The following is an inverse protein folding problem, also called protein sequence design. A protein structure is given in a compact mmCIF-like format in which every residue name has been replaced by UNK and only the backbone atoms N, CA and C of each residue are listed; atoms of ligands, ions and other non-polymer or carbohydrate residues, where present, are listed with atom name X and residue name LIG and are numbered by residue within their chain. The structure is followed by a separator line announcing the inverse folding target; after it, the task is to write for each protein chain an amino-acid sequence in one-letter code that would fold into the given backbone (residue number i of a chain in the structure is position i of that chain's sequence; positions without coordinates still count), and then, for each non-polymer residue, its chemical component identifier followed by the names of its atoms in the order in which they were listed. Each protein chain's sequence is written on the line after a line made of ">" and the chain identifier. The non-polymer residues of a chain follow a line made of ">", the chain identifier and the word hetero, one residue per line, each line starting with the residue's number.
data_IF_087410911953
#
_entry.id   IF_087410911953
#
_cell.length_a   1.000
_cell.length_b   1.000
_cell.length_c   1.000
_cell.angle_alpha   90.00
_cell.angle_beta   90.00
_cell.angle_gamma   90.00
#
_symmetry.space_group_name_H-M   'P 1'
#
loop_
_entity.id
_entity.type
_entity.pdbx_description
1 polymer ?
#
# COMPACT_ATOMS: atom_id res chain seq x y z
N UNK A 1 25.14 -17.37 -1.68
CA UNK A 1 24.23 -15.99 -1.24
C UNK A 1 23.74 -15.84 -2.44
N UNK A 2 23.63 -15.88 -3.87
CA UNK A 2 22.64 -15.61 -4.52
C UNK A 2 20.75 -16.20 -4.50
N UNK A 3 20.79 -17.12 -3.06
CA UNK A 3 19.68 -17.92 -2.68
C UNK A 3 18.90 -16.96 -2.01
N UNK A 4 19.93 -16.16 -1.19
CA UNK A 4 19.09 -15.47 -0.03
C UNK A 4 18.36 -14.04 -1.16
N UNK A 5 18.80 -14.02 -2.06
CA UNK A 5 18.59 -12.35 -2.33
C UNK A 5 17.12 -12.48 -3.38
N UNK A 6 16.72 -13.50 -3.55
CA UNK A 6 15.57 -13.61 -4.51
C UNK A 6 14.04 -13.30 -3.20
N UNK A 7 14.52 -13.43 -1.80
CA UNK A 7 13.60 -13.73 -1.03
C UNK A 7 13.33 -12.03 -0.53
N UNK A 8 14.22 -10.98 -1.00
CA UNK A 8 13.97 -9.66 -0.45
C UNK A 8 13.24 -8.83 -1.30
N UNK A 9 13.61 -9.10 -2.30
CA UNK A 9 12.10 -8.92 -3.73
C UNK A 9 11.13 -9.33 -3.65
N UNK A 10 10.73 -10.59 -3.27
CA UNK A 10 9.27 -11.08 -3.44
C UNK A 10 8.85 -10.65 -2.43
N UNK A 11 9.12 -9.96 -1.06
CA UNK A 11 8.96 -9.79 0.29
C UNK A 11 7.70 -8.27 0.16
N UNK A 12 7.72 -7.82 -0.61
CA UNK A 12 6.56 -6.71 -0.48
C UNK A 12 5.45 -6.73 -0.93
N UNK A 13 4.50 -8.27 -0.84
CA UNK A 13 3.51 -8.28 -0.79
C UNK A 13 3.19 -9.53 -0.10
N UNK A 14 3.46 -10.07 0.76
CA UNK A 14 2.92 -11.15 1.69
C UNK A 14 3.18 -10.75 3.13
N UNK A 15 1.54 -10.41 3.51
CA UNK A 15 1.38 -10.29 5.03
C UNK A 15 1.75 -11.87 5.46
N UNK A 16 2.47 -11.28 6.30
CA UNK A 16 2.65 -12.51 7.77
C UNK A 16 1.10 -12.36 8.66
N UNK A 17 0.68 -13.28 7.71
CA UNK A 17 -1.00 -13.86 8.54
C UNK A 17 -0.55 -14.37 9.86
N UNK A 18 -0.21 -13.58 10.71
CA UNK A 18 -0.67 -14.15 12.06
C UNK A 18 -1.63 -13.12 12.45
N UNK A 19 -3.03 -14.22 12.31
CA UNK A 19 -4.16 -13.83 12.31
C UNK A 19 -4.37 -12.56 13.68
N UNK A 20 -4.36 -11.24 13.49
CA UNK A 20 -4.47 -10.32 14.29
C UNK A 20 -5.57 -11.21 15.85
N UNK A 21 -5.02 -11.42 16.20
CA UNK A 21 -6.21 -12.31 17.13
C UNK A 21 -7.48 -11.29 18.01
N UNK A 22 -7.80 -9.95 17.49
CA UNK A 22 -8.87 -9.23 17.84
C UNK A 22 -9.67 -9.40 16.86
N UNK A 23 -9.48 -10.30 15.39
CA UNK A 23 -10.08 -9.73 14.37
C UNK A 23 -11.51 -11.68 13.86
N UNK A 24 -12.42 -10.79 14.07
CA UNK A 24 -13.34 -11.93 13.61
C UNK A 24 -14.26 -11.37 12.43
N UNK A 25 -13.85 -12.03 11.62
CA UNK A 25 -14.13 -11.98 10.01
C UNK A 25 -15.83 -12.29 9.94
N UNK A 26 -16.18 -11.38 9.35
CA UNK A 26 -18.31 -11.52 9.47
C UNK A 26 -18.07 -11.64 8.33
N UNK A 27 -17.46 -11.42 6.87
CA UNK A 27 -17.43 -10.79 5.96
C UNK A 27 -18.86 -11.67 5.07
N UNK A 28 -18.98 -13.36 5.17
CA UNK A 28 -19.52 -13.69 4.27
C UNK A 28 -21.08 -13.63 5.24
N UNK A 29 -21.26 -13.37 6.19
CA UNK A 29 -22.51 -13.27 7.13
C UNK A 29 -23.42 -12.15 6.44
N UNK A 30 -22.50 -10.85 5.95
CA UNK A 30 -23.01 -9.46 5.89
C UNK A 30 -23.00 -8.61 4.33
N UNK A 31 -22.00 -9.75 3.34
CA UNK A 31 -21.34 -9.06 2.28
C UNK A 31 -21.74 -9.88 1.22
N UNK A 32 -22.18 -9.68 0.47
CA UNK A 32 -22.52 -10.77 -0.61
C UNK A 32 -22.00 -10.85 -2.09
N UNK A 33 -21.44 -11.79 -2.22
CA UNK A 33 -20.56 -11.94 -3.38
C UNK A 33 -19.38 -10.56 -3.45
N UNK A 34 -18.60 -10.97 -1.91
CA UNK A 34 -17.38 -10.00 -1.58
C UNK A 34 -16.18 -10.00 -3.02
N UNK A 35 -16.24 -10.98 -3.55
CA UNK A 35 -14.91 -10.99 -4.55
C UNK A 35 -15.58 -11.57 -6.52
N UNK A 36 -16.89 -10.90 -5.96
CA UNK A 36 -17.34 -10.77 -7.74
C UNK A 36 -17.27 -12.12 -8.52
N UNK A 37 -16.79 -13.31 -7.65
CA UNK A 37 -17.48 -14.75 -8.24
C UNK A 37 -18.86 -15.23 -8.94
N UNK A 38 -19.97 -14.49 -8.43
CA UNK A 38 -21.09 -14.60 -8.97
C UNK A 38 -21.44 -14.46 -9.65
N UNK A 39 -22.22 -14.83 -10.39
CA UNK A 39 -22.10 -15.07 -11.72
C UNK A 39 -23.89 -15.20 -12.43
N UNK A 40 -24.04 -14.70 -13.91
CA UNK A 40 -25.36 -15.73 -14.84
C UNK A 40 -25.12 -16.68 -15.58
N UNK A 41 -25.97 -17.59 -15.11
CA UNK A 41 -25.53 -18.29 -16.06
C UNK A 41 -23.90 -19.48 -15.89
N UNK A 42 -23.75 -20.31 -17.08
CA UNK A 42 -22.64 -21.27 -16.73
C UNK A 42 -21.60 -20.97 -16.95
N UNK A 43 -21.70 -18.85 -17.70
CA UNK A 43 -20.13 -18.39 -18.14
C UNK A 43 -20.28 -17.05 -16.91
N UNK A 44 -19.08 -16.48 -16.31
CA UNK A 44 -19.81 -15.77 -15.42
C UNK A 44 -19.72 -14.50 -15.68
N UNK A 45 -19.22 -14.11 -17.11
CA UNK A 45 -18.70 -12.76 -17.70
C UNK A 45 -19.52 -11.79 -17.74
N UNK A 46 -20.34 -12.05 -18.13
CA UNK A 46 -21.73 -11.65 -18.62
C UNK A 46 -23.13 -10.93 -17.85
N UNK A 47 -22.57 -9.93 -16.88
CA UNK A 47 -23.59 -9.19 -15.47
C UNK A 47 -24.56 -9.14 -16.54
N UNK A 48 -25.41 -9.46 -15.88
CA UNK A 48 -27.24 -8.76 -16.24
C UNK A 48 -27.55 -7.89 -14.63
N UNK A 49 -27.36 -6.41 -14.97
CA UNK A 49 -28.25 -5.74 -14.09
C UNK A 49 -29.02 -5.60 -14.37
N UNK A 50 -29.81 -5.66 -13.44
CA UNK A 50 -31.28 -5.01 -12.99
C UNK A 50 -31.79 -3.90 -13.78
N UNK A 51 -33.07 -3.50 -13.69
CA UNK A 51 -33.40 -2.18 -13.96
C UNK A 51 -32.87 -0.70 -13.13
N UNK A 52 -32.84 -1.41 -11.76
CA UNK A 52 -31.75 -0.68 -10.76
C UNK A 52 -30.59 -0.59 -10.83
N UNK A 53 -30.20 -1.29 -11.69
CA UNK A 53 -28.35 -1.43 -11.44
C UNK A 53 -27.93 -2.42 -10.54
N UNK A 54 -28.73 -3.05 -10.21
CA UNK A 54 -28.21 -4.29 -9.16
C UNK A 54 -27.76 -5.30 -9.93
N UNK A 55 -26.36 -6.16 -9.50
CA UNK A 55 -25.59 -7.33 -9.83
C UNK A 55 -25.44 -8.12 -8.41
N UNK A 56 -26.11 -9.31 -8.34
CA UNK A 56 -25.74 -10.08 -7.03
C UNK A 56 -25.45 -9.30 -6.34
N UNK A 57 -26.38 -8.46 -5.32
CA UNK A 57 -26.18 -7.58 -4.60
C UNK A 57 -25.35 -6.25 -4.36
N UNK A 58 -24.94 -6.19 -5.41
CA UNK A 58 -23.87 -4.21 -5.61
C UNK A 58 -24.80 -4.02 -6.42
N UNK A 59 -25.51 -2.38 -5.99
CA UNK A 59 -25.82 -1.52 -6.88
C UNK A 59 -24.46 -1.18 -7.32
N UNK A 60 -24.39 -0.61 -9.11
CA UNK A 60 -23.93 0.46 -9.73
C UNK A 60 -24.83 1.31 -10.27
N UNK A 61 -24.06 3.01 -10.63
CA UNK A 61 -24.81 4.00 -10.20
C UNK A 61 -24.59 3.96 -12.24
N UNK A 62 -23.80 3.54 -12.98
CA UNK A 62 -23.63 3.43 -14.25
C UNK A 62 -23.68 2.16 -15.28
N UNK A 63 -24.63 1.10 -14.93
CA UNK A 63 -24.32 -0.21 -15.51
C UNK A 63 -23.49 0.02 -17.38
N UNK A 64 -23.81 0.59 -18.03
CA UNK A 64 -22.92 1.12 -18.93
C UNK A 64 -21.31 0.94 -19.03
N UNK A 65 -20.92 1.21 -17.90
CA UNK A 65 -19.40 1.17 -18.25
C UNK A 65 -19.18 0.20 -16.96
N UNK A 66 -19.72 -0.88 -16.48
CA UNK A 66 -19.67 -1.71 -15.68
C UNK A 66 -18.78 -2.91 -15.87
N UNK A 67 -17.89 -3.51 -15.39
CA UNK A 67 -17.77 -4.66 -15.93
C UNK A 67 -17.45 -5.90 -14.87
N UNK A 68 -17.41 -7.24 -15.41
CA UNK A 68 -16.49 -8.14 -14.44
C UNK A 68 -15.86 -8.90 -15.49
N UNK A 69 -14.50 -9.16 -15.30
CA UNK A 69 -13.44 -10.07 -16.23
C UNK A 69 -12.78 -10.41 -15.59
N UNK A 70 -11.58 -11.25 -15.79
CA UNK A 70 -10.44 -11.93 -15.45
C UNK A 70 -8.95 -11.16 -15.14
N UNK A 71 -8.96 -9.86 -16.07
CA UNK A 71 -7.99 -9.25 -16.44
C UNK A 71 -7.46 -8.46 -15.53
N UNK A 72 -6.85 -9.29 -14.45
CA UNK A 72 -6.03 -8.67 -13.44
C UNK A 72 -4.75 -9.52 -13.10
N UNK A 73 -3.70 -9.27 -12.61
CA UNK A 73 -2.82 -9.81 -11.91
C UNK A 73 -2.97 -10.69 -11.30
N UNK A 74 -2.17 -11.96 -10.50
CA UNK A 74 -2.24 -12.69 -9.70
C UNK A 74 -2.88 -12.19 -8.13
N UNK A 75 -3.08 -11.13 -7.73
CA UNK A 75 -3.19 -10.29 -6.41
C UNK A 75 -4.56 -10.43 -6.59
N UNK A 76 -5.59 -11.06 -7.15
CA UNK A 76 -7.14 -10.91 -7.54
C UNK A 76 -7.26 -12.06 -6.44
N UNK A 77 -8.47 -11.99 -5.70
CA UNK A 77 -9.31 -13.62 -5.02
C UNK A 77 -9.82 -13.98 -5.92
N UNK A 78 -9.55 -15.31 -6.35
CA UNK A 78 -10.13 -16.18 -7.54
C UNK A 78 -10.55 -15.82 -8.99
N UNK A 79 -11.25 -15.60 -9.20
CA UNK A 79 -11.05 -15.74 -10.99
C UNK A 79 -11.77 -14.20 -11.37
N UNK A 80 -12.62 -13.41 -10.80
CA UNK A 80 -13.15 -12.20 -11.28
C UNK A 80 -13.20 -11.26 -10.54
N UNK A 81 -12.90 -9.93 -10.97
CA UNK A 81 -12.93 -8.67 -10.64
C UNK A 81 -13.91 -7.81 -11.22
N UNK A 82 -14.48 -6.60 -10.57
CA UNK A 82 -14.96 -5.63 -10.53
C UNK A 82 -14.07 -4.50 -11.13
N UNK A 83 -14.54 -4.23 -12.40
CA UNK A 83 -13.84 -2.77 -12.78
C UNK A 83 -14.76 -2.27 -13.89
N UNK A 84 -14.84 -0.65 -13.77
CA UNK A 84 -14.78 0.24 -14.84
C UNK A 84 -13.68 0.48 -15.95
N UNK A 85 -14.47 0.99 -16.99
CA UNK A 85 -13.60 1.68 -17.94
C UNK A 85 -13.71 2.77 -19.25
N UNK A 86 -13.13 3.80 -19.45
CA UNK A 86 -13.88 4.82 -19.99
C UNK A 86 -13.82 6.32 -19.14
N UNK A 87 -14.13 7.02 -19.89
CA UNK A 87 -14.43 8.56 -19.47
C UNK A 87 -15.09 8.26 -18.04
N UNK A 88 -15.13 7.50 -16.76
CA UNK A 88 -16.07 7.83 -15.39
C UNK A 88 -16.40 9.65 -14.97
N UNK A 89 -17.67 9.34 -15.64
CA UNK A 89 -18.22 10.34 -14.56
C UNK A 89 -18.25 10.17 -13.16
N UNK A 90 -18.73 10.71 -12.24
CA UNK A 90 -19.15 10.37 -10.69
C UNK A 90 -19.78 8.97 -11.02
N UNK A 91 -19.05 8.04 -10.08
CA UNK A 91 -19.55 6.74 -10.66
C UNK A 91 -19.39 6.15 -8.22
N UNK A 92 -20.15 4.98 -8.46
CA UNK A 92 -20.79 4.16 -7.09
C UNK A 92 -20.99 3.08 -7.68
N UNK A 93 -20.13 1.91 -6.99
CA UNK A 93 -20.21 0.38 -6.48
C UNK A 93 -20.50 0.70 -5.06
N UNK A 94 -21.88 0.01 -4.90
CA UNK A 94 -21.68 -0.34 -3.21
C UNK A 94 -23.00 -1.52 -3.09
N UNK A 95 -22.91 -1.99 -1.92
CA UNK A 95 -23.90 -2.68 -0.90
C UNK A 95 -24.71 -1.90 0.20
N UNK A 96 -25.61 -2.36 0.54
CA UNK A 96 -26.04 -1.92 1.68
C UNK A 96 -25.71 -3.28 2.66
N UNK A 97 -25.20 -2.86 4.03
CA UNK A 97 -25.57 -4.25 4.93
C UNK A 97 -26.73 -3.72 5.76
N UNK A 98 -27.36 -4.86 6.07
CA UNK A 98 -28.37 -4.85 6.96
C UNK A 98 -28.72 -5.42 9.03
N UNK A 99 -28.95 -4.60 9.29
CA UNK A 99 -28.79 -5.02 10.83
C UNK A 99 -27.46 -5.66 11.07
N UNK A 100 -26.60 -4.72 11.06
CA UNK A 100 -24.99 -4.74 11.70
C UNK A 100 -25.34 -4.85 12.75
N UNK A 101 -24.27 -5.61 14.14
CA UNK A 101 -24.60 -5.10 15.35
C UNK A 101 -23.83 -4.06 15.70
N UNK A 102 -23.75 -3.40 16.42
CA UNK A 102 -23.05 -1.94 17.54
C UNK A 102 -21.80 -2.88 17.59
N UNK A 103 -20.62 -2.50 17.12
CA UNK A 103 -19.20 -3.00 17.29
C UNK A 103 -18.53 -1.94 16.52
N UNK A 104 -17.52 -2.25 16.52
CA UNK A 104 -16.07 -1.58 15.49
C UNK A 104 -15.75 -2.96 14.66
N UNK A 105 -15.76 -2.21 13.31
CA UNK A 105 -15.69 -2.78 12.14
C UNK A 105 -14.13 -2.54 11.06
N UNK A 106 -13.42 -3.26 10.80
CA UNK A 106 -12.35 -3.32 9.80
C UNK A 106 -13.21 -3.51 8.95
N UNK A 107 -13.75 -2.61 7.65
CA UNK A 107 -13.62 -2.52 6.09
C UNK A 107 -13.00 -3.00 5.45
N UNK A 108 -12.76 -3.68 4.61
CA UNK A 108 -11.59 -3.58 3.86
C UNK A 108 -11.61 -4.25 2.21
N UNK A 109 -11.10 -3.57 1.29
CA UNK A 109 -11.38 -4.26 -0.13
C UNK A 109 -9.69 -3.77 -1.00
N UNK A 110 -9.37 -4.88 -2.09
CA UNK A 110 -7.87 -4.47 -2.98
C UNK A 110 -8.80 -3.67 -4.58
N UNK A 111 -8.05 -2.65 -4.50
CA UNK A 111 -8.17 -2.21 -5.49
C UNK A 111 -6.94 -1.34 -6.44
N UNK A 112 -6.96 -1.20 -7.88
CA UNK A 112 -6.07 -0.85 -8.67
C UNK A 112 -6.34 0.13 -9.12
N UNK A 113 -5.30 1.23 -9.01
CA UNK A 113 -5.95 2.41 -9.99
C UNK A 113 -4.52 3.05 -11.13
N UNK A 114 -5.26 3.15 -12.40
CA UNK A 114 -4.29 2.92 -13.15
C UNK A 114 -3.31 4.66 -13.22
N UNK A 115 -2.17 4.49 -13.82
CA UNK A 115 -1.54 5.89 -14.26
C UNK A 115 -2.15 6.92 -14.74
N UNK A 116 -2.34 8.19 -14.90
CA UNK A 116 -2.67 9.26 -15.17
C UNK A 116 -4.36 9.14 -15.60
N UNK A 117 -5.41 8.35 -14.22
CA UNK A 117 -6.71 7.92 -14.27
C UNK A 117 -6.90 8.00 -12.86
N UNK A 118 -5.84 8.69 -11.96
CA UNK A 118 -6.23 9.15 -10.94
C UNK A 118 -7.41 10.57 -10.77
N UNK A 119 -7.99 10.20 -9.73
CA UNK A 119 -9.51 11.28 -9.28
C UNK A 119 -9.74 11.12 -7.87
N UNK A 120 -10.61 10.63 -7.22
CA UNK A 120 -10.97 10.45 -6.29
C UNK A 120 -11.12 9.29 -5.54
N UNK A 121 -10.76 7.91 -6.38
CA UNK A 121 -10.76 6.71 -6.19
C UNK A 121 -10.56 6.66 -5.01
N UNK A 122 -11.63 5.91 -3.43
CA UNK A 122 -12.06 5.07 -2.84
C UNK A 122 -12.68 4.46 -2.08
N UNK A 123 -12.23 3.46 -1.48
CA UNK A 123 -13.35 2.85 -0.40
C UNK A 123 -14.11 3.86 0.46
N UNK A 124 -15.44 3.94 0.99
CA UNK A 124 -15.98 4.59 1.86
C UNK A 124 -16.78 3.57 2.01
N UNK A 125 -17.36 3.90 3.68
CA UNK A 125 -18.04 3.18 4.75
C UNK A 125 -19.09 4.49 5.10
N UNK A 126 -20.15 4.28 5.68
CA UNK A 126 -21.28 5.07 6.43
C UNK A 126 -22.69 4.92 6.79
N UNK A 127 -23.27 5.99 6.73
CA UNK A 127 -24.75 6.19 6.71
C UNK A 127 -24.63 7.57 7.61
N UNK A 128 -26.40 7.74 7.80
CA UNK A 128 -26.63 9.02 8.12
C UNK A 128 -26.30 9.61 9.75
N UNK A 129 -26.26 8.86 10.50
CA UNK A 129 -25.78 7.98 11.73
C UNK A 129 -24.33 8.76 12.21
N UNK A 130 -23.42 7.88 11.40
CA UNK A 130 -21.99 8.03 11.73
C UNK A 130 -21.52 8.88 11.13
N UNK A 131 -21.69 9.40 10.06
CA UNK A 131 -21.24 9.75 8.69
C UNK A 131 -20.72 9.13 7.68
N UNK A 132 -20.15 9.44 6.92
CA UNK A 132 -18.92 8.48 5.89
C UNK A 132 -17.67 8.89 6.61
N UNK A 133 -16.59 7.77 6.06
CA UNK A 133 -15.71 7.89 6.01
C UNK A 133 -15.13 7.17 4.79
N UNK A 134 -14.33 7.61 4.35
CA UNK A 134 -13.43 7.27 3.21
C UNK A 134 -11.67 6.94 3.38
N UNK A 135 -11.07 5.89 2.61
CA UNK A 135 -9.62 5.83 2.18
C UNK A 135 -9.57 6.24 0.67
N UNK A 136 -8.72 7.23 0.65
CA UNK A 136 -8.00 7.15 -0.83
C UNK A 136 -6.99 6.58 -1.32
N UNK A 137 -7.02 6.18 -2.64
CA UNK A 137 -5.77 5.06 -3.05
C UNK A 137 -4.37 5.40 -3.02
N UNK A 138 -4.69 6.81 -3.19
CA UNK A 138 -3.09 7.88 -3.39
C UNK A 138 -3.19 9.13 -2.41
N UNK A 139 -2.21 9.71 -2.15
CA UNK A 139 -2.07 10.71 -1.56
C UNK A 139 -2.16 11.88 -2.94
N UNK A 140 -1.69 11.37 -4.12
CA UNK A 140 -1.99 11.83 -5.45
C UNK A 140 -3.65 12.03 -5.80
N UNK A 141 -4.34 11.75 -4.97
CA UNK A 141 -5.49 12.10 -5.51
C UNK A 141 -6.17 13.52 -5.84
N UNK A 142 -6.61 13.75 -6.96
CA UNK A 142 -6.98 15.53 -6.96
C UNK A 142 -7.69 16.38 -5.93
N UNK A 143 -8.63 15.59 -5.34
CA UNK A 143 -9.58 16.33 -4.45
C UNK A 143 -10.11 15.33 -3.47
N UNK A 144 -10.37 15.91 -2.28
CA UNK A 144 -10.93 15.46 -1.21
C UNK A 144 -12.83 15.87 -1.40
N UNK A 145 -13.41 15.22 -0.68
CA UNK A 145 -14.78 15.51 -0.93
C UNK A 145 -15.69 16.15 0.64
N UNK A 146 -16.16 17.10 0.64
CA UNK A 146 -16.57 17.74 1.63
C UNK A 146 -17.68 16.98 2.54
N UNK A 147 -17.22 16.47 4.01
CA UNK A 147 -17.83 16.01 4.63
C UNK A 147 -18.01 14.35 4.78
N UNK A 148 -16.85 13.76 3.95
CA UNK A 148 -16.23 12.73 4.50
C UNK A 148 -15.29 12.92 5.48
N UNK A 149 -14.82 12.24 6.52
CA UNK A 149 -13.71 11.94 6.98
C UNK A 149 -12.84 11.06 6.09
N UNK A 150 -11.77 11.37 6.17
CA UNK A 150 -11.14 10.59 5.05
C UNK A 150 -9.52 10.40 5.28
N UNK A 151 -8.68 9.69 4.75
CA UNK A 151 -7.14 8.85 5.08
C UNK A 151 -6.72 8.56 3.69
N UNK A 152 -5.66 8.57 3.66
CA UNK A 152 -4.78 8.25 2.05
C UNK A 152 -4.05 6.44 2.44
N UNK A 153 -4.74 5.80 1.72
CA UNK A 153 -4.20 4.42 1.97
C UNK A 153 -2.50 3.83 0.93
N UNK A 154 -1.65 5.53 1.06
CA UNK A 154 -0.11 5.59 0.22
C UNK A 154 0.19 5.37 -0.75
N UNK A 155 -0.96 4.24 -1.11
CA UNK A 155 -0.15 3.40 -2.76
C UNK A 155 -0.08 4.41 -3.86
N UNK A 156 1.25 4.05 -4.31
CA UNK A 156 1.73 4.59 -5.49
C UNK A 156 0.60 3.96 -6.73
N UNK A 157 0.59 5.08 -7.47
CA UNK A 157 -0.41 5.01 -8.89
C UNK A 157 0.58 4.29 -10.32
N UNK A 158 0.31 2.99 -10.33
CA UNK A 158 1.66 2.14 -11.31
C UNK A 158 0.61 1.71 -12.48
N UNK A 159 1.14 1.10 -13.36
CA UNK A 159 0.98 0.30 -14.35
C UNK A 159 -0.38 0.78 -15.12
N UNK A 160 -0.60 -0.24 -16.23
CA UNK A 160 -2.31 -0.21 -17.47
C UNK A 160 -3.35 -0.78 -16.77
N UNK A 161 -3.00 -0.55 -15.25
CA UNK A 161 -4.77 -1.42 -14.50
C UNK A 161 -4.58 -2.44 -14.75
N UNK A 162 -3.78 -3.26 -14.52
CA UNK A 162 -3.60 -4.67 -14.77
C UNK A 162 -3.60 -5.35 -13.45
N UNK A 163 -3.25 -4.31 -12.22
CA UNK A 163 -2.58 -4.77 -10.92
C UNK A 163 -1.47 -4.41 -11.05
N UNK A 164 -0.29 -4.10 -9.47
CA UNK A 164 -1.58 -5.11 -8.45
C UNK A 164 -2.86 -4.52 -7.79
N UNK A 165 -3.69 -5.20 -7.64
CA UNK A 165 -4.68 -4.76 -7.27
C UNK A 165 -3.94 -4.76 -4.75
N UNK A 166 -4.08 -3.88 -4.54
CA UNK A 166 -3.68 -3.12 -3.66
C UNK A 166 -4.86 -2.70 -2.24
N UNK A 167 -4.47 -3.16 -1.20
CA UNK A 167 -5.44 -3.01 0.06
C UNK A 167 -6.14 -1.55 0.63
N UNK A 168 -7.54 -1.00 0.63
CA UNK A 168 -7.50 -0.41 1.19
C UNK A 168 -8.36 -0.37 2.52
N UNK A 169 -8.41 0.21 3.53
CA UNK A 169 -9.08 -0.66 4.81
C UNK A 169 -9.76 1.62 5.24
N UNK A 170 -10.75 1.16 6.10
CA UNK A 170 -11.87 2.14 6.50
C UNK A 170 -11.89 1.05 8.64
N UNK A 171 -11.87 1.77 9.63
CA UNK A 171 -12.13 1.16 10.87
C UNK A 171 -13.47 2.32 10.73
N UNK A 172 -14.75 1.54 11.17
CA UNK A 172 -15.85 2.32 11.46
C UNK A 172 -16.62 1.98 13.37
N UNK A 173 -17.10 2.62 14.06
CA UNK A 173 -17.78 2.21 15.03
C UNK A 173 -19.27 2.66 14.56
N UNK A 174 -20.02 1.39 14.89
CA UNK A 174 -21.45 1.82 15.10
C UNK A 174 -22.14 1.52 16.59
N UNK A 175 -22.55 2.42 17.26
CA UNK A 175 -23.13 2.22 19.22
C UNK A 175 -24.13 1.97 18.78
N UNK A 176 -24.94 1.49 18.09
CA UNK A 176 -26.16 0.31 17.79
C UNK A 176 -26.29 -0.61 16.82
N UNK A 177 -27.41 -1.52 16.61
CA UNK A 177 -27.28 -1.89 15.06
C UNK A 177 -28.23 -0.87 14.18
N UNK A 178 -27.36 -1.02 13.04
CA UNK A 178 -27.63 -0.35 11.88
C UNK A 178 -27.32 -0.56 10.77
N UNK A 179 -28.49 -0.01 9.59
CA UNK A 179 -27.39 -0.30 8.03
C UNK A 179 -26.30 0.60 8.11
N UNK A 180 -25.70 -0.14 6.87
CA UNK A 180 -23.94 0.52 6.67
C UNK A 180 -23.77 0.12 5.24
N UNK A 181 -23.87 1.66 4.33
CA UNK A 181 -23.40 1.67 2.71
C UNK A 181 -21.78 1.48 2.70
N UNK A 182 -21.41 0.49 2.06
CA UNK A 182 -20.12 0.06 1.85
C UNK A 182 -20.03 0.60 0.22
N UNK A 183 -19.01 0.75 -0.13
CA UNK A 183 -18.57 0.20 -1.64
C UNK A 183 -17.35 1.32 -2.05
N UNK A 184 -17.04 1.47 -3.42
CA UNK A 184 -16.04 2.13 -4.21
C UNK A 184 -16.50 3.48 -4.59
N UNK A 185 -16.45 4.76 -4.58
CA UNK A 185 -16.66 5.87 -5.24
C UNK A 185 -15.29 6.15 -6.00
N UNK A 186 -15.68 6.63 -6.79
CA UNK A 186 -14.68 7.82 -7.82
C UNK A 186 -15.95 9.24 -8.37
N UNK A 187 -15.18 10.35 -8.07
CA UNK A 187 -15.79 11.55 -8.75
C UNK A 187 -14.98 12.33 -10.20
N UNK A 188 -15.50 12.03 -11.16
CA UNK A 188 -14.90 12.94 -12.73
C UNK A 188 -15.19 14.43 -12.64
N UNK A 189 -15.53 13.86 -14.04
CA UNK A 189 -15.66 15.87 -14.18
C UNK A 189 -16.88 16.27 -14.25
N UNK A 190 -18.16 15.79 -13.54
CA UNK A 190 -19.44 16.11 -13.49
C UNK A 190 -19.33 16.79 -11.85
N UNK A 191 -18.67 16.92 -11.40
CA UNK A 191 -18.68 17.30 -9.89
C UNK A 191 -17.61 18.68 -9.98
N UNK A 192 -18.10 19.64 -9.60
CA UNK A 192 -17.08 20.91 -9.21
C UNK A 192 -15.32 20.49 -8.43
N UNK A 193 -15.17 19.28 -7.78
CA UNK A 193 -14.32 18.43 -7.24
C UNK A 193 -12.83 18.25 -7.81
N UNK A 194 -13.11 17.79 -9.50
CA UNK A 194 -12.22 17.76 -10.55
C UNK A 194 -12.17 18.81 -11.50
N UNK A 195 -11.39 19.49 -11.77
CA UNK A 195 -10.79 20.65 -12.55
C UNK A 195 -11.28 20.04 -14.09
N UNK A 196 -12.29 20.25 -15.11
CA UNK A 196 -12.40 19.85 -16.22
C UNK A 196 -11.88 19.85 -17.22
N UNK A 197 -10.80 20.83 -17.56
CA UNK A 197 -9.30 21.07 -17.73
C UNK A 197 -8.54 20.01 -17.42
N UNK A 198 -8.22 19.91 -16.18
CA UNK A 198 -7.22 18.74 -15.80
C UNK A 198 -7.94 17.14 -16.30
N UNK A 199 -9.33 16.75 -16.28
CA UNK A 199 -9.75 15.59 -15.94
C UNK A 199 -10.29 15.57 -18.04
N UNK A 200 -9.84 16.64 -18.87
CA UNK A 200 -10.50 16.73 -20.12
C UNK A 200 -8.63 16.13 -21.12
N UNK A 201 -7.37 16.49 -19.75
CA UNK A 201 -6.21 16.05 -20.07
C UNK A 201 -5.63 14.62 -20.32
N UNK A 202 -6.43 13.93 -19.05
CA UNK A 202 -6.30 12.62 -18.38
C UNK A 202 -7.29 11.30 -19.41
N UNK A 203 -7.70 11.92 -20.26
CA UNK A 203 -8.27 11.60 -21.38
C UNK A 203 -9.90 10.21 -21.07
N UNK A 204 -10.20 10.54 -19.88
CA UNK A 204 -11.26 9.66 -19.04
C UNK A 204 -10.58 9.12 -17.90
N UNK A 205 -10.51 9.95 -16.87
CA UNK A 205 -10.05 9.57 -15.65
C UNK A 205 -11.34 8.86 -14.60
N UNK A 206 -10.90 8.39 -13.67
CA UNK A 206 -11.78 7.63 -12.58
C UNK A 206 -11.96 6.45 -12.99
N UNK A 207 -10.89 5.59 -14.18
CA UNK A 207 -10.72 4.23 -13.78
C UNK A 207 -10.51 3.43 -12.63
N UNK A 208 -10.57 2.51 -12.17
CA UNK A 208 -10.41 1.63 -11.09
C UNK A 208 -10.69 0.09 -11.76
N UNK A 209 -10.08 -0.65 -10.98
CA UNK A 209 -10.74 -2.30 -10.69
C UNK A 209 -10.98 -2.39 -9.11
N UNK A 210 -11.46 -3.34 -8.97
CA UNK A 210 -11.34 -3.80 -7.65
C UNK A 210 -11.75 -5.13 -6.93
N UNK A 211 -11.75 -5.79 -6.05
CA UNK A 211 -11.88 -6.77 -5.68
C UNK A 211 -11.79 -7.29 -4.40
N UNK A 212 -12.63 -8.52 -3.70
CA UNK A 212 -11.98 -8.78 -2.01
C UNK A 212 -11.96 -7.85 -1.18
N UNK A 213 -14.07 -7.52 -1.16
CA UNK A 213 -14.36 -6.99 0.28
C UNK A 213 -14.64 -7.79 1.31
N UNK A 214 -14.10 -7.13 2.59
CA UNK A 214 -13.84 -7.93 3.74
C UNK A 214 -14.78 -6.71 5.00
N UNK A 215 -15.16 -7.96 6.11
CA UNK A 215 -15.06 -6.91 6.91
C UNK A 215 -15.29 -7.81 8.09
N UNK A 216 -14.41 -7.37 8.85
CA UNK A 216 -14.00 -8.12 10.20
C UNK A 216 -14.25 -7.50 11.02
N UNK A 217 -15.32 -7.72 12.54
CA UNK A 217 -15.59 -7.10 13.65
C UNK A 217 -14.20 -7.24 14.77
N UNK A 218 -14.03 -5.96 15.19
CA UNK A 218 -12.63 -5.60 16.23
C UNK A 218 -13.35 -5.77 17.00
N UNK A 219 -13.07 -7.04 17.71
CA UNK A 219 -13.58 -7.51 19.32
C UNK A 219 -12.80 -6.92 20.34
N UNK A 220 -11.73 -6.13 20.36
CA UNK A 220 -10.22 -5.36 20.80
C UNK A 220 -9.37 -4.64 20.86
N UNK A 221 -9.89 -3.21 20.46
CA UNK A 221 -9.60 -2.66 19.36
C UNK A 221 -8.26 -2.15 20.13
N UNK A 222 -7.69 -2.26 21.56
CA UNK A 222 -6.32 -1.86 21.73
C UNK A 222 -5.65 -3.09 21.03
N UNK A 223 -6.21 -4.22 21.11
CA UNK A 223 -5.09 -5.52 21.34
C UNK A 223 -4.92 -5.29 19.55
N UNK A 224 -5.66 -5.18 18.82
CA UNK A 224 -5.68 -5.15 17.45
C UNK A 224 -4.69 -3.69 16.88
N UNK A 225 -4.78 -2.85 17.65
CA UNK A 225 -3.87 -1.50 17.43
C UNK A 225 -1.58 -1.94 18.02
N UNK A 226 -1.92 -2.76 18.71
CA UNK A 226 -0.67 -3.02 19.48
C UNK A 226 -0.66 -4.20 18.49
N UNK A 227 -1.30 -4.76 17.69
CA UNK A 227 -1.07 -6.19 17.08
C UNK A 227 0.09 -5.62 15.45
N UNK A 228 -0.76 -4.21 15.05
CA UNK A 228 -0.25 -3.85 14.16
C UNK A 228 1.04 -3.00 14.66
N UNK A 229 1.31 -2.73 15.50
CA UNK A 229 2.60 -2.08 16.49
C UNK A 229 3.57 -3.30 15.96
N UNK A 230 3.44 -4.55 16.56
CA UNK A 230 4.30 -5.49 16.44
C UNK A 230 4.32 -6.04 15.40
N UNK A 231 3.62 -5.80 14.50
CA UNK A 231 3.84 -6.90 13.14
C UNK A 231 4.10 -5.93 12.38
N UNK A 232 4.39 -4.67 12.33
CA UNK A 232 5.09 -3.75 11.24
C UNK A 232 6.90 -3.67 11.95
N UNK A 233 6.59 -3.46 13.53
CA UNK A 233 8.12 -3.58 13.79
C UNK A 233 9.13 -4.87 13.68
N UNK A 234 8.29 -5.74 13.55
CA UNK A 234 8.82 -7.28 13.57
C UNK A 234 9.67 -7.00 11.84
N UNK A 235 9.70 -6.39 11.14
CA UNK A 235 9.94 -6.46 9.80
C UNK A 235 11.55 -5.95 9.96
N UNK A 236 12.16 -5.02 10.92
CA UNK A 236 13.15 -4.75 11.58
C UNK A 236 14.04 -5.67 11.73
N UNK A 237 13.48 -6.50 12.51
CA UNK A 237 14.42 -7.67 12.96
C UNK A 237 14.91 -8.71 11.25
N UNK A 238 13.82 -8.72 10.63
CA UNK A 238 14.49 -9.21 9.40
C UNK A 238 15.97 -8.67 8.42
N UNK A 239 16.19 -7.41 9.00
CA UNK A 239 17.53 -6.71 8.29
C UNK A 239 18.50 -7.47 9.19
N UNK A 240 19.63 -7.42 8.35
CA UNK A 240 20.76 -7.74 8.57
C UNK A 240 21.66 -6.79 9.03
N UNK A 241 22.21 -6.18 10.12
CA UNK A 241 21.88 -5.29 10.47
C UNK A 241 23.88 -5.38 9.99
N UNK A 242 24.50 -6.03 10.03
CA UNK A 242 25.78 -5.68 9.61
C UNK A 242 26.22 -5.48 7.95
N UNK A 243 24.88 -5.67 7.02
CA UNK A 243 24.76 -5.05 6.10
C UNK A 243 24.09 -3.59 5.77
N UNK A 244 24.02 -3.14 6.73
CA UNK A 244 23.72 -1.60 6.96
C UNK A 244 24.72 -0.43 7.14
N UNK A 245 24.24 0.54 6.57
CA UNK A 245 25.08 1.70 7.51
C UNK A 245 24.87 1.77 8.72
N UNK A 246 25.80 1.86 9.54
CA UNK A 246 26.20 2.08 10.78
C UNK A 246 24.90 3.30 11.90
N UNK A 247 24.74 4.07 11.21
CA UNK A 247 23.70 4.66 12.03
C UNK A 247 22.57 3.80 12.09
N UNK A 248 21.83 3.54 11.55
CA UNK A 248 20.73 2.43 11.15
C UNK A 248 20.69 1.90 12.83
N UNK A 249 21.61 0.87 13.59
CA UNK A 249 21.57 -0.15 14.63
C UNK A 249 21.05 1.06 15.11
N UNK A 250 21.51 2.18 15.92
CA UNK A 250 20.86 2.98 17.03
C UNK A 250 19.56 3.29 16.79
N UNK A 251 18.79 3.68 15.56
CA UNK A 251 17.70 4.26 15.06
C UNK A 251 16.28 3.07 15.29
N UNK A 252 16.72 1.86 14.52
CA UNK A 252 16.16 0.55 14.65
C UNK A 252 15.79 0.43 16.35
N UNK A 253 17.24 0.52 17.33
CA UNK A 253 16.86 0.39 18.81
C UNK A 253 16.11 1.71 19.22
N UNK A 254 16.04 2.58 18.79
CA UNK A 254 15.27 3.67 19.30
C UNK A 254 13.68 3.53 18.70
N UNK A 255 13.17 2.90 17.79
CA UNK A 255 12.17 2.67 17.02
C UNK A 255 11.64 1.44 18.28
N UNK A 256 12.43 0.25 18.33
CA UNK A 256 11.53 -0.66 18.99
C UNK A 256 11.40 -0.49 20.27
N UNK A 257 12.11 0.38 20.96
CA UNK A 257 11.23 1.00 22.31
C UNK A 257 10.31 1.52 22.43
N UNK A 258 10.20 2.58 21.39
CA UNK A 258 8.83 4.01 21.19
C UNK A 258 7.69 2.35 21.23
N UNK A 259 8.06 1.57 19.70
CA UNK A 259 7.08 0.42 20.18
C UNK A 259 6.78 0.27 21.04
N UNK A 260 7.12 -0.62 21.72
CA UNK A 260 6.81 -1.08 23.00
C UNK A 260 6.53 0.09 24.24
N UNK A 261 6.58 0.83 24.43
CA UNK A 261 6.02 2.11 24.60
C UNK A 261 4.41 3.02 24.35
N UNK A 262 4.15 2.59 22.92
CA UNK A 262 3.07 2.63 22.43
C UNK A 262 2.16 1.38 23.27
N UNK A 263 2.34 0.22 23.56
CA UNK A 263 2.06 -0.71 23.07
C UNK A 263 1.33 -0.91 24.48
N UNK A 264 2.80 -0.85 25.75
CA UNK A 264 2.61 -1.01 27.25
C UNK A 264 1.41 0.63 27.81
N UNK A 265 1.05 1.31 26.65
CA UNK A 265 0.73 2.78 26.82
C UNK A 265 -0.95 2.90 26.53
N UNK A 266 -0.98 4.23 26.78
CA UNK A 266 -2.94 4.22 26.23
C UNK A 266 -2.61 6.03 25.44
N UNK A 267 -2.43 5.59 24.05
CA UNK A 267 -2.38 6.39 23.04
C UNK A 267 -3.35 6.29 22.27
N UNK A 268 -3.27 7.82 21.56
CA UNK A 268 -4.73 7.86 20.20
C UNK A 268 -4.32 6.77 19.04
N UNK A 269 -5.20 6.32 18.11
CA UNK A 269 -5.08 5.61 17.11
C UNK A 269 -4.21 6.43 15.98
N UNK A 270 -4.66 8.36 16.19
CA UNK A 270 -4.01 8.29 15.48
C UNK A 270 -2.17 8.44 15.39
N UNK A 271 -2.03 8.56 16.92
CA UNK A 271 -0.13 8.48 17.13
C UNK A 271 -0.20 7.13 16.77
N UNK A 272 -1.13 6.11 17.08
CA UNK A 272 -0.34 5.00 16.25
C UNK A 272 -0.19 4.70 15.16
N UNK A 273 -1.35 5.45 14.69
CA UNK A 273 -1.01 5.10 13.17
C UNK A 273 -0.09 5.66 12.30
N UNK A 274 0.38 6.53 13.04
CA UNK A 274 1.49 7.98 12.29
C UNK A 274 2.60 7.15 12.55
N UNK A 275 2.95 5.95 13.86
CA UNK A 275 3.89 5.44 14.05
C UNK A 275 4.54 3.96 13.31
N UNK A 276 3.35 3.43 12.67
CA UNK A 276 2.80 2.59 11.89
C UNK A 276 4.00 2.94 10.46
N UNK A 277 3.27 4.17 9.71
CA UNK A 277 3.57 4.95 8.57
C UNK A 277 5.26 4.98 8.97
N UNK A 278 5.74 5.58 9.72
CA UNK A 278 7.01 5.68 10.59
C UNK A 278 8.04 4.44 10.40
N UNK A 279 7.31 3.73 10.31
CA UNK A 279 7.84 2.09 10.82
C UNK A 279 8.35 1.81 9.06
N UNK A 280 7.02 1.92 8.33
CA UNK A 280 6.92 1.50 7.42
C UNK A 280 7.87 2.35 6.39
N UNK A 281 7.90 3.34 6.15
CA UNK A 281 9.19 4.08 5.84
C UNK A 281 10.29 4.07 6.07
N UNK A 282 10.51 3.56 7.00
CA UNK A 282 11.75 2.87 7.39
C UNK A 282 12.76 1.72 7.02
N UNK A 283 11.87 1.06 7.42
CA UNK A 283 11.65 -0.61 6.45
C UNK A 283 11.97 -0.35 5.19
N UNK A 284 11.26 0.73 4.35
CA UNK A 284 11.78 0.65 2.78
C UNK A 284 12.67 1.39 2.56
N UNK A 285 13.53 2.35 3.39
CA UNK A 285 14.57 2.95 3.46
C UNK A 285 15.77 2.00 3.75
N UNK A 286 15.71 1.18 4.68
CA UNK A 286 16.30 0.01 5.02
C UNK A 286 16.86 -0.94 3.87
N UNK A 287 15.45 -0.90 3.33
CA UNK A 287 15.57 -2.02 1.85
C UNK A 287 16.71 -1.26 0.85
N UNK A 288 16.26 -0.12 0.64
CA UNK A 288 17.76 0.72 -0.18
C UNK A 288 18.71 0.93 0.53
N UNK A 289 19.21 0.42 1.76
CA UNK A 289 20.52 1.12 2.43
C UNK A 289 21.30 -0.58 2.22
N UNK A 290 20.15 -1.51 2.49
CA UNK A 290 20.98 -2.61 1.84
C UNK A 290 21.35 -3.23 0.73
N UNK A 291 20.86 -2.34 -0.35
CA UNK A 291 20.72 -2.61 -1.94
C UNK A 291 21.88 -1.71 -2.33
N UNK A 292 22.03 -0.54 -1.40
CA UNK A 292 23.66 0.12 -1.85
C UNK A 292 25.11 -0.17 -1.09
N UNK A 293 24.63 -0.63 -0.20
CA UNK A 293 25.68 -1.76 1.27
C UNK A 293 26.47 -2.52 -0.54
N UNK A 294 25.66 -3.62 -0.89
CA UNK A 294 26.00 -4.75 -1.99
C UNK A 294 26.63 -3.96 -3.20
N UNK A 295 26.18 -2.50 -3.72
CA UNK A 295 26.49 -1.91 -4.70
C UNK A 295 28.03 -1.52 -4.23
N UNK A 296 28.40 -0.99 -3.42
CA UNK A 296 29.03 -0.57 -2.71
C UNK A 296 30.47 -1.90 -2.61
N UNK A 297 29.68 -2.62 -2.25
CA UNK A 297 31.29 -3.90 -1.94
C UNK A 297 31.53 -4.25 -2.84
N UNK A 298 29.95 -4.34 -3.72
CA UNK A 298 31.09 -4.91 -5.27
C UNK A 298 32.01 -3.35 -6.15
N UNK A 299 31.68 -2.58 -5.73
CA UNK A 299 32.75 -1.57 -6.42
C UNK A 299 34.22 -1.54 -5.55
N UNK A 300 34.16 -1.80 -4.21
CA UNK A 300 35.08 -1.88 -3.18
C UNK A 300 36.23 -3.51 -4.20
N UNK A 301 35.57 -4.29 -4.28
CA UNK A 301 35.61 -5.61 -4.92
C UNK A 301 36.96 -5.51 -6.41
N UNK A 302 35.70 -4.44 -6.93
CA UNK A 302 36.02 -4.76 -8.44
C UNK A 302 37.90 -3.12 -8.32
N UNK A 303 37.85 -2.28 -7.42
CA UNK A 303 38.83 -1.38 -7.15
C UNK A 303 39.69 -2.26 -6.20
N UNK A 304 39.52 -3.27 -5.62
CA UNK A 304 40.91 -4.02 -5.22
C UNK A 304 41.53 -4.96 -6.40
N UNK A 305 40.57 -5.32 -7.54
CA UNK A 305 40.89 -6.55 -8.31
C UNK A 305 42.13 -5.38 -9.75
N UNK A 306 41.58 -4.19 -10.11
CA UNK A 306 42.22 -3.10 -10.53
C UNK A 306 43.30 -2.20 -10.05
N UNK A 307 43.25 -2.30 -8.74
CA UNK A 307 44.83 -2.39 -7.82
C UNK A 307 45.73 -3.16 -8.29
N UNK A 308 45.21 -4.36 -7.61
CA UNK A 308 46.36 -5.74 -7.28
C UNK A 308 46.82 -6.41 -8.61
N UNK A 309 45.63 -6.91 -9.50
CA UNK A 309 45.70 -7.85 -10.76
C UNK A 309 46.09 -6.59 -12.05
N UNK A 310 46.19 -5.72 -11.89
CA UNK A 310 45.77 -4.87 -13.40
C UNK A 310 46.96 -4.39 -13.15
N UNK A 311 47.37 -3.41 -14.83
CA UNK A 311 47.91 -2.26 -14.56
C UNK A 311 47.64 -1.01 -15.18
N UNK A 312 46.29 -1.00 -14.38
CA UNK A 312 45.81 0.45 -14.55
C UNK A 312 45.78 1.65 -14.19
N UNK A 313 46.34 2.97 -14.72
CA UNK A 313 46.99 3.50 -15.06
C UNK A 313 46.72 4.98 -13.83
N UNK A 314 45.23 4.75 -13.64
CA UNK A 314 44.96 5.74 -12.37
C UNK A 314 44.72 5.20 -11.18
N UNK A 315 45.98 4.57 -10.21
CA UNK A 315 46.04 3.97 -9.27
C UNK A 315 46.03 4.50 -7.92
N UNK A 316 46.38 5.95 -8.25
CA UNK A 316 46.38 6.99 -7.10
C UNK A 316 45.32 7.34 -6.55
N UNK A 317 44.45 8.13 -8.37
CA UNK A 317 43.16 8.20 -8.35
C UNK A 317 42.41 7.35 -7.26
N UNK A 318 42.38 5.49 -8.06
CA UNK A 318 41.56 4.82 -7.53
C UNK A 318 41.94 4.64 -5.75
N UNK A 319 42.87 4.46 -5.56
CA UNK A 319 43.41 4.70 -3.97
C UNK A 319 42.67 5.58 -2.53
N UNK A 320 42.92 7.00 -3.42
CA UNK A 320 42.03 7.76 -3.29
C UNK A 320 40.59 8.21 -2.96
N UNK A 321 39.92 7.63 -3.83
CA UNK A 321 38.80 7.72 -4.04
C UNK A 321 37.93 6.02 -3.17
N UNK A 322 38.65 4.99 -2.72
CA UNK A 322 38.30 4.05 -2.30
C UNK A 322 38.73 4.23 -0.58
N UNK A 323 39.88 5.40 -0.16
CA UNK A 323 39.80 5.78 1.05
C UNK A 323 38.64 6.93 1.20
N UNK A 324 38.31 7.50 0.12
CA UNK A 324 37.58 8.54 0.59
C UNK A 324 35.80 7.88 0.85
N UNK A 325 35.35 7.38 -0.18
CA UNK A 325 34.42 6.34 0.03
C UNK A 325 34.31 5.65 1.36
N UNK A 326 35.56 4.48 2.00
CA UNK A 326 35.36 3.81 2.78
C UNK A 326 35.06 4.82 4.18
N UNK A 327 36.19 6.09 4.16
CA UNK A 327 35.68 7.45 4.91
C UNK A 327 34.24 7.24 5.70
N UNK A 328 33.36 7.60 4.43
CA UNK A 328 32.07 7.77 4.46
C UNK A 328 31.43 6.50 5.24
N UNK A 329 31.81 5.21 4.76
CA UNK A 329 30.88 4.15 5.35
C UNK A 329 31.61 4.16 6.79
N UNK A 330 32.10 4.16 7.43
CA UNK A 330 33.21 3.82 8.44
C UNK A 330 32.21 4.91 9.70
N UNK A 331 31.42 6.38 9.64
CA UNK A 331 30.68 6.83 9.86
C UNK A 331 29.91 6.30 11.21
N UNK A 332 29.86 6.38 12.51
CA UNK A 332 28.87 5.84 13.27
C UNK A 332 27.79 6.70 12.94
N UNK A 333 27.56 7.48 11.89
CA UNK A 333 26.11 8.19 11.83
C UNK A 333 25.72 8.04 10.14
N UNK A 334 27.04 7.26 9.43
CA UNK A 334 26.33 6.69 8.39
C UNK A 334 24.76 6.12 8.05
N UNK A 335 24.30 6.90 6.78
CA UNK A 335 23.12 6.37 6.46
C UNK A 335 22.58 6.06 5.09
N UNK A 336 21.80 6.00 4.09
CA UNK A 336 21.64 5.64 2.97
C UNK A 336 22.52 6.63 2.26
N UNK A 337 22.15 8.04 2.40
CA UNK A 337 22.82 9.31 1.62
C UNK A 337 24.17 8.84 1.44
N UNK A 338 25.08 8.38 2.66
CA UNK A 338 26.21 8.38 3.05
C UNK A 338 26.68 7.34 1.77
N UNK A 339 26.47 6.15 1.73
CA UNK A 339 26.76 5.20 1.14
C UNK A 339 26.29 5.39 -0.38
N UNK A 340 25.28 6.32 -0.85
CA UNK A 340 25.12 7.05 -2.12
C UNK A 340 26.24 7.44 -2.97
N UNK A 341 26.72 8.69 -1.96
CA UNK A 341 28.03 9.59 -1.88
C UNK A 341 29.41 8.65 -2.26
N UNK A 342 29.44 7.43 -1.16
CA UNK A 342 30.14 6.91 -1.68
C UNK A 342 30.38 5.62 -2.60
N UNK A 343 29.10 5.45 -3.25
CA UNK A 343 28.86 4.55 -4.49
C UNK A 343 29.60 6.11 -5.62
N UNK A 344 29.08 6.85 -5.48
CA UNK A 344 29.60 7.80 -6.83
C UNK A 344 31.07 8.45 -6.76
N UNK A 345 31.63 8.00 -5.72
CA UNK A 345 32.98 8.53 -5.47
C UNK A 345 33.77 7.70 -6.15
N UNK A 346 33.93 5.95 -5.42
CA UNK A 346 34.66 4.93 -5.99
C UNK A 346 34.16 4.94 -7.14
N UNK A 347 33.16 5.09 -8.02
CA UNK A 347 33.08 4.96 -9.36
C UNK A 347 33.46 5.75 -10.29
N UNK A 348 33.44 7.28 -9.63
CA UNK A 348 34.53 8.12 -10.51
C UNK A 348 35.64 7.48 -10.29
N UNK A 349 36.59 7.00 -9.62
CA UNK A 349 37.53 6.74 -9.17
C UNK A 349 38.20 5.54 -10.07
N UNK A 350 36.99 4.68 -10.23
CA UNK A 350 37.26 2.95 -11.26
C UNK A 350 37.52 3.76 -12.61
N UNK A 351 36.72 4.91 -13.07
CA UNK A 351 37.10 5.20 -14.55
C UNK A 351 38.26 6.79 -14.74
N UNK A 352 38.56 6.88 -13.79
CA UNK A 352 40.01 8.24 -14.21
C UNK A 352 40.89 7.15 -15.04
#
# INVERSE_FOLDING_TARGET
>A
MKTKLLMLMLFCLSIGLQQVQALQDVTETYIINPSFEEGDGDIPTYWGFDSAGVFKGWYVSHPAISYNNDEADDTKTGTYIFGIWGNSADYEVSQIIQNLPAGTYLLSCDMTVPTNNMTTQRLFAGNATIGYKAQYFAESSLDTVPGEEYSYAGHEVDGNGGGPLKPLSIILTLDQADSLVIGVRTNGSRTAICDTAVFNKLGGAGWFKIDNFQLSLIEDLDAYYDDMVRAEVAWLDSFDVDLLPLGYAPIIDSVKIQAQTLIDGTETSETILAFVDDVESLVEELGLAATAFETLNNYFLQAQDLMENTDFEGKAELEFGVNEAASLVAAETSLLADFEAAIVVIRQAIRA
#
